data_IF_120173837306
#
_entry.id   IF_120173837306
#
_cell.length_a   1.000
_cell.length_b   1.000
_cell.length_c   1.000
_cell.angle_alpha   90.00
_cell.angle_beta   90.00
_cell.angle_gamma   90.00
#
_symmetry.space_group_name_H-M   'P 1'
#
loop_
_entity.id
_entity.type
_entity.pdbx_description
1 polymer ?
#
# COMPACT_ATOMS: atom_id res chain seq x y z
N UNK A 1 25.49 -13.79 -30.90
CA UNK A 1 24.23 -13.68 -29.84
C UNK A 1 23.12 -12.16 -30.30
N UNK A 2 22.17 -12.22 -30.24
CA UNK A 2 21.67 -10.90 -30.66
C UNK A 2 20.71 -10.91 -29.48
N UNK A 3 21.22 -9.94 -28.33
CA UNK A 3 20.77 -9.75 -27.32
C UNK A 3 18.94 -9.07 -27.41
N UNK A 4 19.08 -8.21 -28.76
CA UNK A 4 17.96 -7.43 -28.20
C UNK A 4 16.93 -8.58 -28.32
N UNK A 5 16.86 -9.62 -29.25
CA UNK A 5 15.88 -10.45 -29.37
C UNK A 5 15.29 -11.04 -28.04
N UNK A 6 16.26 -11.46 -27.00
CA UNK A 6 15.67 -11.89 -25.48
C UNK A 6 15.03 -10.76 -25.15
N UNK A 7 15.13 -9.78 -25.33
CA UNK A 7 13.76 -8.26 -24.63
C UNK A 7 12.78 -8.87 -25.09
N UNK A 8 12.69 -8.60 -26.65
CA UNK A 8 11.82 -9.11 -27.20
C UNK A 8 11.12 -10.19 -26.91
N UNK A 9 11.53 -11.36 -26.91
CA UNK A 9 10.98 -12.76 -26.48
C UNK A 9 10.21 -12.33 -24.80
N UNK A 10 11.22 -11.72 -23.96
CA UNK A 10 10.33 -11.65 -22.64
C UNK A 10 9.01 -10.66 -22.94
N UNK A 11 9.47 -9.55 -23.54
CA UNK A 11 7.99 -9.10 -23.80
C UNK A 11 6.91 -9.54 -24.31
N UNK A 12 6.91 -10.47 -25.59
CA UNK A 12 6.30 -11.01 -26.22
C UNK A 12 5.29 -12.05 -25.49
N UNK A 13 6.41 -12.78 -24.32
CA UNK A 13 5.99 -13.52 -23.28
C UNK A 13 4.86 -12.70 -22.44
N UNK A 14 4.96 -11.19 -21.92
CA UNK A 14 4.49 -10.63 -21.22
C UNK A 14 3.12 -10.41 -21.69
N UNK A 15 3.00 -9.91 -22.84
CA UNK A 15 1.42 -9.89 -24.28
C UNK A 15 1.06 -11.16 -23.82
N UNK A 16 1.85 -12.26 -24.53
CA UNK A 16 1.01 -13.97 -24.48
C UNK A 16 0.34 -14.23 -23.53
N UNK A 17 0.98 -13.68 -21.95
CA UNK A 17 0.40 -14.04 -20.69
C UNK A 17 -0.74 -12.62 -20.67
N UNK A 18 -0.87 -11.46 -21.49
CA UNK A 18 -1.91 -10.66 -21.06
C UNK A 18 -1.70 -9.71 -19.60
N UNK A 19 0.02 -9.73 -19.61
CA UNK A 19 0.29 -9.07 -18.37
C UNK A 19 0.74 -7.87 -18.50
N UNK A 20 0.89 -7.09 -19.62
CA UNK A 20 1.69 -6.19 -20.56
C UNK A 20 0.83 -4.98 -19.71
N UNK A 21 1.30 -4.14 -18.92
CA UNK A 21 1.28 -2.81 -18.04
C UNK A 21 0.69 -2.06 -18.87
N UNK A 22 -0.21 -1.08 -19.83
CA UNK A 22 -0.56 -0.06 -19.84
C UNK A 22 -0.54 1.36 -18.78
N UNK A 23 -0.34 1.93 -18.48
CA UNK A 23 -0.30 3.33 -17.27
C UNK A 23 -1.29 3.86 -17.96
N UNK A 24 -2.44 4.34 -16.95
CA UNK A 24 -3.16 5.59 -17.22
C UNK A 24 -2.51 6.58 -16.82
N UNK A 25 -2.67 8.08 -18.03
CA UNK A 25 -1.78 9.48 -17.81
C UNK A 25 -2.78 10.04 -16.73
N UNK A 26 -2.75 10.67 -16.16
CA UNK A 26 -3.45 10.35 -14.97
C UNK A 26 -3.19 12.18 -14.29
N UNK A 27 -3.22 13.30 -14.52
CA UNK A 27 -3.49 14.29 -13.24
C UNK A 27 -4.61 14.89 -12.46
N UNK A 28 -3.81 14.55 -11.12
CA UNK A 28 -4.87 14.75 -10.24
C UNK A 28 -4.94 16.50 -9.68
N UNK A 29 -6.45 17.00 -9.46
CA UNK A 29 -7.14 18.09 -9.52
C UNK A 29 -7.00 18.65 -8.21
N UNK A 30 -6.24 19.23 -7.19
CA UNK A 30 -6.21 19.82 -6.52
C UNK A 30 -6.87 20.96 -5.72
N UNK A 31 -7.57 20.31 -4.66
CA UNK A 31 -9.06 20.84 -4.48
C UNK A 31 -10.20 19.95 -4.46
N UNK A 32 -10.13 19.50 -5.77
CA UNK A 32 -11.34 19.13 -6.38
C UNK A 32 -10.66 17.15 -6.32
N UNK A 33 -10.22 17.07 -5.09
CA UNK A 33 -10.53 15.17 -4.79
C UNK A 33 -11.13 14.77 -4.33
N UNK A 34 -11.98 13.37 -5.03
CA UNK A 34 -10.67 12.89 -5.75
C UNK A 34 -10.81 12.87 -7.27
N UNK A 35 -11.48 14.22 -7.86
CA UNK A 35 -10.68 13.79 -9.67
C UNK A 35 -9.53 14.15 -9.96
N UNK A 36 -9.72 13.47 -11.17
CA UNK A 36 -8.62 13.88 -12.06
C UNK A 36 -8.69 14.44 -13.15
N UNK A 37 -8.01 14.31 -14.32
CA UNK A 37 -7.74 14.67 -16.06
C UNK A 37 -6.91 13.32 -16.23
N UNK A 38 -7.96 13.07 -16.99
CA UNK A 38 -7.14 11.40 -17.59
C UNK A 38 -7.02 12.05 -18.96
N UNK A 39 -5.82 11.44 -19.82
CA UNK A 39 -5.20 11.89 -21.27
C UNK A 39 -5.16 10.82 -21.81
N UNK A 40 -5.57 10.70 -23.17
CA UNK A 40 -5.25 9.69 -23.79
C UNK A 40 -5.65 9.87 -24.96
N UNK A 41 -5.00 9.81 -26.41
CA UNK A 41 -4.86 9.81 -28.10
C UNK A 41 -5.22 11.44 -27.79
N UNK A 42 -4.78 12.54 -27.44
CA UNK A 42 -4.87 13.49 -27.60
C UNK A 42 -5.80 14.20 -26.92
N UNK A 43 -7.09 13.37 -26.58
CA UNK A 43 -7.98 14.34 -25.65
C UNK A 43 -7.71 14.09 -23.60
N UNK A 44 -8.59 14.76 -23.36
CA UNK A 44 -8.59 14.97 -21.94
C UNK A 44 -9.60 15.04 -21.46
N UNK A 45 -10.18 14.39 -20.33
CA UNK A 45 -11.33 14.17 -19.88
C UNK A 45 -11.17 13.88 -18.36
N UNK A 46 -12.24 14.44 -17.57
CA UNK A 46 -12.21 14.58 -16.38
C UNK A 46 -13.14 13.42 -15.54
N UNK A 47 -12.02 12.85 -14.87
CA UNK A 47 -12.90 11.15 -14.28
C UNK A 47 -12.54 11.41 -12.72
N UNK A 48 -13.10 10.11 -12.10
CA UNK A 48 -13.23 9.70 -10.71
C UNK A 48 -12.14 8.84 -10.25
N UNK A 49 -11.16 9.08 -9.35
CA UNK A 49 -10.54 8.40 -9.02
C UNK A 49 -10.53 7.06 -8.37
N UNK A 50 -11.00 5.53 -8.01
CA UNK A 50 -11.35 4.62 -7.15
C UNK A 50 -10.57 3.77 -6.33
N UNK A 51 -8.98 4.34 -6.96
CA UNK A 51 -7.77 3.14 -6.65
C UNK A 51 -6.91 3.74 -6.18
N UNK A 52 -6.70 5.32 -5.41
CA UNK A 52 -5.69 5.98 -4.78
C UNK A 52 -5.50 5.36 -3.28
N UNK A 53 -4.08 5.97 -3.02
CA UNK A 53 -3.53 5.07 -2.33
C UNK A 53 -3.20 6.07 -0.97
N UNK A 54 -4.08 7.46 -1.62
CA UNK A 54 -4.27 8.92 -0.64
C UNK A 54 -5.49 8.95 -0.18
N UNK A 55 -5.81 7.85 0.91
CA UNK A 55 -6.50 7.41 1.47
C UNK A 55 -7.94 8.02 2.44
N UNK A 56 -6.66 9.25 2.96
CA UNK A 56 -7.53 10.54 3.96
C UNK A 56 -7.44 11.71 3.23
N UNK A 57 -7.00 11.90 1.79
CA UNK A 57 -6.67 13.06 0.63
C UNK A 57 -5.84 13.53 1.28
N UNK A 58 -4.50 13.65 2.24
CA UNK A 58 -3.73 14.09 3.13
C UNK A 58 -2.31 14.98 1.91
N UNK A 59 -2.56 14.12 1.03
CA UNK A 59 -1.86 14.65 0.05
C UNK A 59 -2.39 16.14 -0.82
N UNK A 60 -3.60 16.65 -0.42
CA UNK A 60 -4.55 17.64 -1.09
C UNK A 60 -4.65 18.54 0.31
N UNK A 61 -4.23 18.21 1.56
CA UNK A 61 -4.72 19.29 2.67
C UNK A 61 -4.26 20.37 2.59
N UNK A 62 -4.58 21.31 2.42
CA UNK A 62 -4.07 22.75 2.59
C UNK A 62 -2.51 23.54 3.56
N UNK A 63 -2.97 22.67 4.52
CA UNK A 63 -1.60 22.99 5.35
C UNK A 63 -0.47 22.24 4.71
N UNK A 64 -0.61 20.86 4.17
CA UNK A 64 0.33 20.18 3.67
C UNK A 64 1.11 20.40 2.46
N UNK A 65 0.10 20.89 1.72
CA UNK A 65 0.92 21.77 0.44
C UNK A 65 1.38 22.69 0.96
N UNK A 66 0.47 23.92 1.68
CA UNK A 66 1.58 24.76 2.38
C UNK A 66 2.86 24.55 2.85
N UNK A 67 2.85 23.57 3.60
CA UNK A 67 4.37 23.12 4.13
C UNK A 67 5.27 22.92 2.92
N UNK A 68 4.57 22.10 2.33
CA UNK A 68 5.81 21.71 1.06
C UNK A 68 6.21 22.78 0.43
N UNK A 69 4.90 23.79 -0.39
CA UNK A 69 5.41 25.43 -1.01
C UNK A 69 6.58 25.99 -0.24
N UNK A 70 6.53 26.22 1.14
CA UNK A 70 7.10 26.98 2.13
C UNK A 70 8.20 26.69 2.11
N UNK A 71 8.39 25.54 2.62
CA UNK A 71 10.11 24.70 2.54
C UNK A 71 10.80 24.91 1.41
N UNK A 72 10.01 24.52 0.18
CA UNK A 72 10.15 24.49 -1.20
C UNK A 72 10.89 26.14 -1.82
N UNK A 73 10.67 26.83 -1.36
CA UNK A 73 10.56 28.27 -1.23
C UNK A 73 11.57 28.65 -0.65
N UNK A 74 12.12 28.26 0.53
CA UNK A 74 13.32 28.40 1.62
C UNK A 74 14.68 27.81 1.48
N UNK A 75 14.34 26.37 0.77
CA UNK A 75 15.61 25.32 0.82
C UNK A 75 15.62 24.71 -0.56
N UNK A 76 14.56 25.09 -1.52
CA UNK A 76 15.20 24.51 -2.29
C UNK A 76 14.17 23.12 -2.92
N UNK A 77 14.48 22.35 -4.02
CA UNK A 77 13.42 21.23 -4.23
C UNK A 77 14.03 20.13 -3.40
N UNK A 78 15.49 19.27 -4.02
CA UNK A 78 16.27 18.44 -3.71
C UNK A 78 17.32 18.39 -2.22
N UNK A 79 16.97 17.59 -1.68
CA UNK A 79 18.64 17.27 -0.28
C UNK A 79 19.71 17.65 -1.04
N UNK A 80 19.88 17.50 -2.26
CA UNK A 80 21.54 17.62 -2.73
C UNK A 80 22.81 16.97 -2.56
N UNK A 81 22.34 16.11 -1.61
CA UNK A 81 23.71 14.80 -1.15
C UNK A 81 22.64 13.86 -0.29
N UNK A 82 23.40 12.87 -0.01
CA UNK A 82 23.48 11.46 0.67
C UNK A 82 23.16 12.11 2.58
N UNK A 83 22.27 11.16 3.27
CA UNK A 83 22.40 11.49 4.79
C UNK A 83 23.93 12.57 5.14
N UNK A 84 24.58 11.60 5.13
CA UNK A 84 26.17 12.02 5.51
C UNK A 84 26.87 12.92 4.68
N UNK A 85 26.52 13.31 3.64
CA UNK A 85 27.49 14.48 2.70
C UNK A 85 26.57 15.01 2.22
N UNK A 86 26.18 16.18 3.17
CA UNK A 86 24.93 17.60 3.16
C UNK A 86 23.64 17.31 2.89
N UNK A 87 23.06 15.82 2.55
CA UNK A 87 21.34 15.73 2.56
C UNK A 87 20.57 16.10 3.72
N UNK A 88 21.27 15.67 5.08
CA UNK A 88 20.51 15.61 6.22
C UNK A 88 20.44 17.27 6.32
N UNK A 89 19.02 17.40 6.60
CA UNK A 89 18.29 18.53 6.68
C UNK A 89 17.42 18.71 7.81
N UNK A 90 16.92 19.71 8.48
CA UNK A 90 16.66 20.06 9.58
C UNK A 90 15.08 19.34 9.52
N UNK A 91 14.33 19.78 8.16
CA UNK A 91 12.87 18.90 8.61
C UNK A 91 12.89 17.06 8.23
N UNK A 92 13.70 16.54 7.82
CA UNK A 92 14.48 15.61 7.94
C UNK A 92 14.32 14.59 9.58
N UNK A 93 14.98 15.69 10.38
CA UNK A 93 15.38 15.05 11.78
C UNK A 93 14.04 15.45 12.03
N UNK A 94 13.41 16.47 11.72
CA UNK A 94 12.13 16.72 12.69
C UNK A 94 10.63 15.71 11.96
N UNK A 95 10.95 15.28 11.38
CA UNK A 95 10.36 13.81 10.63
C UNK A 95 10.91 12.64 12.22
N UNK A 96 11.60 12.27 11.18
CA UNK A 96 12.05 10.95 12.12
C UNK A 96 11.87 11.45 13.51
N UNK A 97 11.74 12.53 14.43
CA UNK A 97 11.53 12.75 16.04
C UNK A 97 9.42 12.76 16.07
N UNK A 98 9.03 12.72 15.21
CA UNK A 98 7.50 13.08 14.94
C UNK A 98 7.14 12.03 14.41
N UNK A 99 8.08 10.76 13.71
CA UNK A 99 8.05 9.32 13.57
C UNK A 99 8.19 8.52 15.02
N UNK A 100 9.35 8.71 15.47
CA UNK A 100 9.15 7.81 16.71
C UNK A 100 8.41 8.06 17.70
N UNK A 101 7.85 9.66 18.24
CA UNK A 101 6.83 9.77 18.92
C UNK A 101 5.16 8.93 18.66
N UNK A 102 4.67 9.30 17.23
CA UNK A 102 4.03 8.75 16.82
C UNK A 102 3.82 7.28 17.14
N UNK A 103 5.34 6.56 17.06
CA UNK A 103 4.93 5.19 17.70
C UNK A 103 5.19 4.83 18.90
N UNK A 104 5.31 5.69 19.77
CA UNK A 104 6.24 5.67 20.95
C UNK A 104 7.17 4.68 21.29
N UNK A 105 8.67 5.02 19.84
CA UNK A 105 9.56 4.38 19.79
C UNK A 105 10.49 5.68 20.10
N UNK A 106 12.34 4.89 20.57
CA UNK A 106 12.99 6.01 21.13
C UNK A 106 13.89 6.52 19.76
N UNK A 107 13.72 6.03 18.40
CA UNK A 107 13.90 6.54 17.27
C UNK A 107 13.05 5.85 15.97
N UNK A 108 13.69 6.79 14.95
CA UNK A 108 13.16 6.22 13.93
C UNK A 108 14.25 7.09 12.61
N UNK A 109 13.95 5.99 11.10
CA UNK A 109 15.24 6.35 10.19
C UNK A 109 13.92 6.19 9.25
N UNK A 110 13.94 7.42 8.21
CA UNK A 110 13.39 7.81 6.87
C UNK A 110 14.14 7.20 5.92
N UNK A 111 13.40 6.68 4.65
CA UNK A 111 13.88 6.12 3.40
C UNK A 111 13.44 7.02 2.42
N UNK A 112 13.64 6.78 1.22
CA UNK A 112 12.81 6.95 -0.14
C UNK A 112 11.60 6.27 -0.23
N UNK A 113 11.43 5.44 -0.13
CA UNK A 113 10.14 5.19 -0.20
C UNK A 113 9.94 3.35 0.72
N UNK A 114 8.58 3.34 1.17
CA UNK A 114 8.29 2.09 1.80
C UNK A 114 8.62 0.54 1.03
N UNK A 115 9.56 0.51 0.17
CA UNK A 115 9.86 -0.73 -0.53
C UNK A 115 11.06 -0.39 -0.02
N UNK A 116 11.68 0.20 0.03
CA UNK A 116 13.00 0.21 0.25
C UNK A 116 13.49 0.44 1.75
N UNK A 117 12.98 0.99 2.73
CA UNK A 117 13.13 1.00 4.04
C UNK A 117 12.76 -0.90 4.46
N UNK A 118 11.56 -1.39 4.13
CA UNK A 118 11.44 -2.78 3.72
C UNK A 118 12.79 -3.41 3.43
N UNK A 119 13.15 -3.71 1.96
CA UNK A 119 14.46 -4.15 1.47
C UNK A 119 15.82 -4.20 2.46
N UNK A 120 16.08 -2.73 2.99
CA UNK A 120 17.09 -2.37 3.63
C UNK A 120 17.37 -2.65 4.64
N UNK A 121 15.96 -2.82 5.68
CA UNK A 121 15.51 -2.77 7.26
C UNK A 121 15.95 -4.38 7.47
N UNK A 122 15.25 -4.87 7.29
CA UNK A 122 15.10 -6.75 7.15
C UNK A 122 16.55 -7.53 6.20
N UNK A 123 17.10 -6.73 5.36
CA UNK A 123 17.78 -7.65 4.93
C UNK A 123 19.63 -7.39 5.83
N UNK A 124 19.32 -6.36 6.58
CA UNK A 124 20.61 -5.54 7.11
C UNK A 124 20.57 -5.93 8.83
N UNK A 125 19.05 -6.04 8.94
CA UNK A 125 18.86 -6.65 10.84
C UNK A 125 19.34 -8.16 10.43
N UNK A 126 18.50 -9.14 9.35
CA UNK A 126 18.90 -10.69 9.79
C UNK A 126 20.06 -10.51 9.12
N UNK A 127 21.03 -10.05 8.57
CA UNK A 127 22.48 -10.05 8.09
C UNK A 127 23.16 -9.80 9.67
N UNK A 128 22.81 -9.15 10.28
CA UNK A 128 24.00 -8.68 11.67
C UNK A 128 23.39 -9.88 13.06
N UNK A 129 22.46 -10.19 12.63
CA UNK A 129 21.69 -11.35 13.82
C UNK A 129 22.59 -12.39 13.18
N UNK A 130 23.43 -13.15 14.36
CA UNK A 130 24.27 -14.10 14.16
C UNK A 130 23.30 -15.37 13.80
N UNK A 131 23.53 -16.47 12.78
CA UNK A 131 22.59 -17.37 12.54
C UNK A 131 21.34 -17.05 12.39
N UNK A 132 20.33 -15.99 12.42
CA UNK A 132 19.26 -15.52 11.84
C UNK A 132 18.76 -17.00 11.19
N UNK A 133 17.16 -16.54 11.98
CA UNK A 133 16.25 -17.22 10.64
C UNK A 133 14.92 -16.62 10.60
N UNK A 134 14.67 -16.15 9.68
CA UNK A 134 13.44 -15.06 9.07
C UNK A 134 12.65 -16.07 8.72
N UNK A 135 11.38 -15.98 9.67
CA UNK A 135 9.92 -15.96 9.68
C UNK A 135 9.36 -15.52 9.03
N UNK A 136 8.86 -16.11 7.98
CA UNK A 136 7.71 -14.54 6.62
C UNK A 136 6.70 -15.25 6.37
N UNK A 137 5.56 -14.21 7.01
CA UNK A 137 4.24 -15.05 6.43
C UNK A 137 4.04 -14.91 5.00
N UNK A 138 3.35 -15.65 4.21
CA UNK A 138 3.29 -16.16 2.68
C UNK A 138 2.78 -15.02 1.89
N UNK A 139 2.05 -14.11 2.47
CA UNK A 139 1.32 -12.77 1.67
C UNK A 139 2.08 -11.89 2.05
N UNK A 140 3.40 -11.59 2.67
CA UNK A 140 4.07 -10.35 2.66
C UNK A 140 4.41 -9.62 1.06
N UNK A 141 4.65 -8.49 1.15
CA UNK A 141 5.06 -7.79 0.20
C UNK A 141 5.92 -7.78 -0.42
N UNK A 142 5.84 -7.80 -1.72
CA UNK A 142 6.86 -7.97 -2.28
C UNK A 142 8.62 -7.75 -2.18
N UNK A 143 8.47 -5.93 -1.10
CA UNK A 143 9.17 -4.96 -0.31
C UNK A 143 10.52 -6.03 0.38
N UNK A 144 9.26 -6.55 1.33
CA UNK A 144 9.77 -7.41 2.51
C UNK A 144 10.57 -8.62 1.88
N UNK A 145 9.88 -9.59 0.89
CA UNK A 145 10.37 -10.75 0.06
C UNK A 145 11.80 -10.40 -0.29
N UNK A 146 11.87 -9.25 -1.00
CA UNK A 146 13.03 -8.94 -1.22
C UNK A 146 14.15 -8.20 -0.27
N UNK A 147 13.97 -7.86 0.78
CA UNK A 147 14.26 -7.65 1.97
C UNK A 147 15.00 -9.03 2.65
N UNK A 148 13.83 -9.99 2.68
CA UNK A 148 14.61 -11.28 3.53
C UNK A 148 15.52 -12.23 2.19
N UNK A 149 15.25 -12.23 0.70
CA UNK A 149 15.92 -12.96 0.08
C UNK A 149 17.58 -12.17 -0.38
N UNK A 150 17.40 -10.87 -0.15
CA UNK A 150 18.71 -10.27 0.33
C UNK A 150 19.57 -10.68 1.40
N UNK A 151 18.91 -10.91 2.32
CA UNK A 151 19.20 -11.03 3.95
C UNK A 151 20.41 -12.43 3.42
N UNK A 152 20.02 -13.35 2.73
CA UNK A 152 21.13 -14.47 2.08
C UNK A 152 20.95 -15.34 3.65
N UNK A 153 20.13 -14.78 4.63
CA UNK A 153 19.56 -16.36 5.93
C UNK A 153 18.37 -16.72 5.38
N UNK A 154 18.79 -18.03 6.52
CA UNK A 154 17.62 -19.20 5.91
C UNK A 154 16.46 -18.37 5.95
N UNK A 155 15.35 -18.94 5.60
CA UNK A 155 13.94 -18.55 5.79
C UNK A 155 12.75 -19.56 5.48
N UNK A 156 11.81 -19.78 6.69
CA UNK A 156 10.85 -20.32 6.29
C UNK A 156 9.76 -19.33 6.34
N UNK A 157 8.44 -19.57 5.45
CA UNK A 157 7.32 -19.01 4.96
C UNK A 157 6.36 -19.92 5.67
N UNK A 158 5.39 -19.39 6.92
CA UNK A 158 4.38 -19.98 7.63
C UNK A 158 3.18 -19.46 7.02
N UNK A 159 2.11 -20.31 7.10
CA UNK A 159 0.88 -20.19 6.12
C UNK A 159 0.27 -18.45 6.45
N UNK A 160 -0.88 -17.82 5.70
CA UNK A 160 -0.68 -16.46 6.17
C UNK A 160 -1.49 -16.29 7.06
N UNK A 161 -1.29 -15.56 8.23
CA UNK A 161 -2.07 -15.35 9.76
C UNK A 161 -2.23 -16.59 10.12
N UNK A 162 -1.36 -18.09 10.51
CA UNK A 162 -1.38 -19.33 10.79
C UNK A 162 -0.27 -19.25 11.75
N UNK A 163 -0.83 -18.54 13.23
CA UNK A 163 -0.58 -18.83 14.64
C UNK A 163 0.13 -20.05 14.95
N UNK A 164 -0.01 -21.20 14.52
CA UNK A 164 -0.45 -22.47 14.69
C UNK A 164 0.88 -23.27 13.85
N UNK A 165 0.95 -22.69 12.87
CA UNK A 165 1.80 -23.17 11.85
C UNK A 165 3.47 -22.51 12.04
N UNK A 166 3.18 -20.98 12.20
CA UNK A 166 4.34 -20.26 12.89
C UNK A 166 5.07 -20.97 14.16
N UNK A 167 4.05 -20.83 15.16
CA UNK A 167 4.37 -21.88 16.57
C UNK A 167 5.10 -23.02 16.06
N UNK A 168 4.85 -23.95 15.44
CA UNK A 168 5.66 -24.98 14.93
C UNK A 168 7.48 -24.84 14.50
N UNK A 169 7.38 -23.86 13.78
CA UNK A 169 8.88 -23.63 13.02
C UNK A 169 9.51 -22.32 14.44
N UNK A 170 9.04 -21.87 15.15
CA UNK A 170 10.01 -21.51 16.08
C UNK A 170 10.12 -22.31 16.78
N UNK A 171 9.40 -23.12 17.11
CA UNK A 171 9.67 -24.87 18.35
C UNK A 171 10.64 -25.31 17.90
N UNK A 172 10.74 -25.53 16.20
CA UNK A 172 11.98 -26.51 15.85
C UNK A 172 13.25 -25.34 15.42
N UNK A 173 13.12 -24.57 15.49
CA UNK A 173 14.25 -23.25 15.40
C UNK A 173 14.50 -23.53 16.90
N UNK A 174 14.36 -23.35 17.52
CA UNK A 174 14.64 -23.32 18.88
C UNK A 174 14.99 -22.30 19.74
N UNK A 175 15.27 -21.92 21.15
CA UNK A 175 15.20 -20.59 21.89
C UNK A 175 16.10 -19.71 21.18
N UNK A 176 17.55 -20.68 21.49
CA UNK A 176 18.84 -19.87 21.39
C UNK A 176 19.06 -19.22 19.92
N UNK A 177 18.64 -19.69 18.84
CA UNK A 177 18.96 -19.38 17.56
C UNK A 177 18.50 -17.72 17.40
N UNK A 178 18.99 -17.13 16.70
CA UNK A 178 18.47 -15.62 16.08
C UNK A 178 17.37 -16.16 15.49
N UNK A 179 16.02 -14.92 15.78
CA UNK A 179 14.94 -15.09 14.75
C UNK A 179 14.39 -13.84 14.32
N UNK A 180 13.60 -13.68 13.13
CA UNK A 180 13.02 -12.63 12.95
C UNK A 180 12.16 -12.75 12.66
N UNK A 181 10.86 -12.86 13.12
CA UNK A 181 9.21 -12.58 12.83
C UNK A 181 8.95 -11.34 11.74
N UNK A 182 8.45 -11.61 10.33
CA UNK A 182 8.15 -10.54 9.33
C UNK A 182 6.75 -10.39 8.68
N UNK A 183 5.69 -10.05 8.92
CA UNK A 183 4.58 -9.78 8.61
C UNK A 183 3.73 -8.53 8.93
N UNK A 184 2.81 -8.25 7.78
CA UNK A 184 1.62 -6.86 7.61
C UNK A 184 0.89 -7.13 8.44
N UNK A 185 0.93 -5.34 9.26
CA UNK A 185 -0.72 -5.61 9.96
C UNK A 185 -2.10 -5.90 9.53
N UNK A 186 -2.05 -5.18 7.76
CA UNK A 186 -3.41 -4.92 7.41
C UNK A 186 -2.70 -5.20 5.45
N UNK A 187 -3.34 -6.40 5.17
CA UNK A 187 -2.53 -6.84 4.08
C UNK A 187 -3.04 -6.01 2.66
N UNK A 188 -2.58 -5.80 2.11
CA UNK A 188 -2.91 -4.57 1.07
C UNK A 188 -3.98 -5.23 0.31
N UNK A 189 -3.86 -6.16 -0.59
CA UNK A 189 -5.08 -6.67 -1.61
C UNK A 189 -6.03 -7.28 -0.85
N UNK A 190 -6.20 -8.00 -0.08
CA UNK A 190 -7.20 -8.81 0.91
C UNK A 190 -8.13 -7.82 2.10
N UNK A 191 -7.26 -7.14 2.73
CA UNK A 191 -7.72 -6.08 3.88
C UNK A 191 -8.08 -6.79 5.09
N UNK A 192 -7.37 -7.70 5.07
CA UNK A 192 -7.58 -8.90 6.40
C UNK A 192 -6.52 -8.30 7.43
N UNK A 193 -6.60 -8.51 8.17
CA UNK A 193 -5.74 -8.02 9.45
C UNK A 193 -5.20 -9.21 10.20
N UNK A 194 -3.48 -9.22 10.47
CA UNK A 194 -2.88 -9.68 11.24
C UNK A 194 -3.14 -10.31 12.78
N UNK A 195 -3.48 -11.54 14.02
CA UNK A 195 -3.35 -11.46 14.97
C UNK A 195 -2.12 -10.97 15.31
N UNK A 196 -2.39 -9.50 15.68
CA UNK A 196 -1.21 -9.44 16.42
C UNK A 196 -0.22 -9.68 17.45
N UNK A 197 -1.62 -9.86 18.41
CA UNK A 197 -1.10 -10.33 19.56
C UNK A 197 -0.54 -11.47 20.07
N UNK A 198 -1.06 -12.47 19.25
CA UNK A 198 -0.82 -14.08 19.31
C UNK A 198 0.91 -14.04 18.83
N UNK A 199 1.61 -13.16 17.30
CA UNK A 199 2.38 -13.51 17.34
C UNK A 199 3.07 -12.63 18.19
N UNK A 200 3.26 -11.96 18.88
CA UNK A 200 4.00 -10.82 19.92
C UNK A 200 3.96 -12.09 21.03
N UNK A 201 3.10 -12.84 21.58
CA UNK A 201 3.29 -13.84 22.35
C UNK A 201 4.17 -14.98 22.11
N UNK A 202 3.52 -15.33 20.98
CA UNK A 202 5.05 -16.42 20.25
C UNK A 202 6.58 -15.52 20.60
N UNK A 203 6.76 -14.50 19.86
CA UNK A 203 7.84 -13.98 19.84
C UNK A 203 8.52 -13.65 21.18
N UNK A 204 7.76 -13.36 22.36
CA UNK A 204 8.47 -13.51 23.80
C UNK A 204 8.81 -15.06 23.93
N UNK A 205 7.66 -15.95 23.96
CA UNK A 205 8.05 -17.13 24.07
C UNK A 205 9.30 -18.11 23.99
N UNK A 206 9.28 -17.58 22.23
CA UNK A 206 10.45 -18.19 21.28
C UNK A 206 11.65 -17.37 21.39
N UNK A 207 12.01 -16.18 22.15
CA UNK A 207 12.97 -15.12 22.36
C UNK A 207 13.03 -14.88 20.57
N UNK A 208 11.93 -14.45 19.54
CA UNK A 208 12.37 -13.73 18.16
C UNK A 208 12.01 -12.31 18.17
N UNK A 209 12.66 -11.61 17.16
CA UNK A 209 12.47 -10.34 17.33
C UNK A 209 10.88 -10.07 16.26
N UNK A 210 10.62 -9.06 16.06
CA UNK A 210 9.00 -8.92 15.37
C UNK A 210 9.46 -7.34 14.48
N UNK A 211 8.78 -7.68 13.41
CA UNK A 211 9.09 -6.44 12.37
C UNK A 211 7.89 -6.24 11.92
N UNK A 212 6.90 -5.42 11.93
CA UNK A 212 5.69 -5.22 11.32
C UNK A 212 5.49 -4.39 10.40
N UNK A 213 5.15 -4.24 9.49
CA UNK A 213 4.68 -3.67 7.96
C UNK A 213 3.76 -2.71 8.03
N UNK A 214 3.05 -1.69 8.82
CA UNK A 214 1.95 -0.88 8.83
C UNK A 214 2.05 0.46 7.87
N UNK A 215 2.24 -0.10 6.88
CA UNK A 215 1.73 0.61 5.21
C UNK A 215 0.73 0.68 5.12
N UNK A 216 -0.44 -0.07 5.62
CA UNK A 216 -2.19 -0.44 4.84
C UNK A 216 -2.61 0.45 5.93
N UNK A 217 -1.92 0.45 7.21
CA UNK A 217 -2.53 0.85 8.65
C UNK A 217 -2.76 2.48 8.94
N UNK A 218 -1.17 2.71 9.16
CA UNK A 218 -0.41 4.52 9.31
C UNK A 218 -1.53 5.47 9.13
N UNK A 219 -1.63 6.51 9.96
CA UNK A 219 -2.88 7.62 9.44
C UNK A 219 -3.99 7.21 9.43
N UNK A 220 -4.66 5.93 9.39
CA UNK A 220 -5.97 5.19 9.11
C UNK A 220 -6.57 4.56 10.44
N UNK A 221 -5.53 4.60 11.34
CA UNK A 221 -6.00 3.20 12.67
C UNK A 221 -5.34 3.82 13.80
N UNK A 222 -5.83 3.25 14.83
CA UNK A 222 -5.38 3.97 15.87
C UNK A 222 -5.88 4.96 16.63
N UNK A 223 -5.44 5.58 17.61
CA UNK A 223 -6.45 7.63 18.80
C UNK A 223 -5.78 8.24 17.71
N UNK A 224 -4.12 8.00 17.28
CA UNK A 224 -3.48 9.01 16.99
C UNK A 224 -2.68 8.74 15.28
N UNK A 225 -3.57 7.62 14.71
CA UNK A 225 -2.91 7.05 13.36
C UNK A 225 -1.65 6.51 13.46
N UNK A 226 -1.20 5.69 14.65
CA UNK A 226 -0.01 4.74 14.77
C UNK A 226 -0.52 3.39 14.31
N UNK A 227 -1.62 2.94 13.42
CA UNK A 227 -1.85 1.94 12.68
C UNK A 227 -2.73 0.70 13.50
N UNK A 228 -2.26 -0.55 13.60
CA UNK A 228 -3.23 -1.47 14.30
C UNK A 228 -2.84 -2.07 15.67
N UNK A 229 -1.44 -1.61 15.43
CA UNK A 229 -0.31 -1.90 17.11
C UNK A 229 -0.80 -0.97 17.72
N UNK A 230 -1.06 0.16 17.51
CA UNK A 230 -1.92 1.14 18.35
C UNK A 230 -2.95 1.03 18.93
N UNK A 231 -3.95 0.59 17.69
CA UNK A 231 -5.51 0.63 17.87
C UNK A 231 -5.24 -0.40 19.00
N UNK A 232 -4.75 -1.72 19.30
CA UNK A 232 -4.84 -2.80 19.93
C UNK A 232 -3.92 -2.75 21.21
N UNK A 233 -3.22 -1.60 21.14
CA UNK A 233 -2.28 -1.06 22.25
C UNK A 233 -1.12 -1.91 22.56
N UNK A 234 -0.40 -2.51 21.27
CA UNK A 234 0.39 -3.55 21.16
C UNK A 234 1.67 -3.17 20.79
N UNK A 235 1.32 -1.45 20.34
CA UNK A 235 2.99 -1.16 19.64
C UNK A 235 4.23 -1.17 20.24
N UNK A 236 3.97 -1.14 21.85
CA UNK A 236 5.28 -1.19 22.49
C UNK A 236 5.81 -2.68 22.57
N UNK A 237 5.44 -3.48 22.40
CA UNK A 237 5.11 -5.18 22.28
C UNK A 237 6.27 -5.34 20.80
N UNK A 238 6.33 -4.77 19.65
CA UNK A 238 6.79 -4.87 18.84
C UNK A 238 8.29 -4.37 18.35
N UNK A 239 9.12 -4.95 17.96
CA UNK A 239 10.75 -4.17 18.31
C UNK A 239 10.53 -3.41 16.72
N UNK A 240 10.01 -3.64 15.41
CA UNK A 240 9.92 -2.53 15.18
C UNK A 240 8.93 -2.57 14.45
N UNK A 241 8.35 -1.57 13.69
CA UNK A 241 7.28 -1.32 12.89
C UNK A 241 7.64 0.16 12.01
N UNK A 242 7.39 -0.81 10.89
CA UNK A 242 7.85 -0.13 9.27
C UNK A 242 6.36 0.75 8.98
N UNK A 243 6.52 2.23 8.13
CA UNK A 243 5.24 2.65 7.29
C UNK A 243 6.18 3.28 6.23
N UNK A 244 4.70 3.78 5.67
CA UNK A 244 5.16 4.61 4.29
C UNK A 244 4.46 6.13 5.01
N UNK A 245 5.11 7.05 3.73
CA UNK A 245 4.82 8.56 3.95
C UNK A 245 3.84 8.63 2.79
N UNK A 246 3.50 7.89 1.84
CA UNK A 246 3.08 7.95 0.56
C UNK A 246 1.39 7.43 0.65
N UNK A 247 0.88 7.05 1.54
CA UNK A 247 -0.41 6.50 1.64
C UNK A 247 -1.33 7.25 2.50
N UNK A 248 -1.41 7.24 3.57
CA UNK A 248 -2.92 8.08 4.57
C UNK A 248 -2.04 9.41 4.70
N UNK A 249 -0.90 9.52 4.86
CA UNK A 249 -0.24 10.87 5.09
C UNK A 249 0.31 11.83 3.63
N UNK A 250 -0.48 11.41 2.60
CA UNK A 250 -0.30 11.67 1.10
C UNK A 250 0.96 12.52 1.01
N UNK A 251 2.38 11.75 1.20
CA UNK A 251 3.30 12.55 0.45
C UNK A 251 4.20 11.61 -0.07
N UNK A 252 5.82 11.36 0.03
CA UNK A 252 6.12 10.09 -0.41
C UNK A 252 7.55 9.98 0.86
N UNK A 253 8.07 8.38 1.07
CA UNK A 253 8.84 8.54 1.70
C UNK A 253 8.71 6.45 2.14
N UNK A 254 9.23 5.98 3.20
CA UNK A 254 9.07 4.79 4.06
C UNK A 254 9.62 5.32 5.27
N UNK A 255 9.32 4.40 6.16
CA UNK A 255 10.69 4.33 7.39
C UNK A 255 10.54 3.45 8.24
N UNK A 256 11.31 3.48 9.12
CA UNK A 256 11.12 1.98 10.46
C UNK A 256 11.26 2.67 11.50
N UNK A 257 10.47 2.40 12.70
CA UNK A 257 10.70 2.85 14.15
C UNK A 257 11.06 1.69 15.05
N UNK A 258 11.76 1.91 15.83
CA UNK A 258 12.47 0.74 16.92
C UNK A 258 12.98 1.43 18.55
N UNK A 259 13.90 0.54 18.67
CA UNK A 259 15.03 1.00 19.55
C UNK A 259 16.22 2.02 18.86
N UNK A 260 16.48 2.66 19.74
CA UNK A 260 17.90 3.18 19.39
C UNK A 260 19.02 2.05 19.09
N UNK A 261 19.24 1.43 19.45
CA UNK A 261 20.35 0.53 18.76
C UNK A 261 19.98 -0.31 17.73
N UNK A 262 18.92 -0.82 17.54
CA UNK A 262 18.20 -1.37 15.91
C UNK A 262 18.69 -0.12 14.98
N UNK A 263 17.82 1.27 14.96
CA UNK A 263 17.66 1.92 14.39
C UNK A 263 19.27 2.85 13.76
N UNK A 264 20.26 2.65 14.93
CA UNK A 264 21.22 3.07 14.13
C UNK A 264 22.23 2.01 13.91
N UNK A 265 22.03 0.99 14.16
CA UNK A 265 22.49 -0.15 13.21
C UNK A 265 22.40 -0.52 12.03
N UNK A 266 20.71 -0.16 11.87
CA UNK A 266 19.95 -0.09 9.95
C UNK A 266 20.79 1.03 9.22
N UNK A 267 20.78 2.49 9.95
CA UNK A 267 21.39 3.85 9.53
C UNK A 267 22.94 3.79 9.28
N UNK A 268 23.46 2.34 9.83
CA UNK A 268 25.06 2.62 9.67
C UNK A 268 25.56 1.32 9.29
N UNK A 269 24.71 0.46 8.96
CA UNK A 269 25.49 -0.52 7.80
C UNK A 269 24.36 -1.13 6.76
N UNK A 270 23.21 -0.33 6.60
CA UNK A 270 21.94 -0.65 5.48
C UNK A 270 22.34 0.17 4.16
N UNK A 271 23.13 -0.63 3.01
CA UNK A 271 23.58 0.50 1.67
C UNK A 271 22.30 1.45 0.63
N UNK A 272 21.36 0.59 1.30
CA UNK A 272 20.01 1.39 0.61
C UNK A 272 19.50 2.66 1.33
N UNK A 273 19.93 2.56 2.17
CA UNK A 273 20.01 3.91 3.02
C UNK A 273 21.12 4.91 3.13
N UNK A 274 22.29 4.54 2.87
CA UNK A 274 23.60 5.16 2.65
C UNK A 274 23.80 5.93 1.68
N UNK A 275 23.89 5.16 0.65
CA UNK A 275 24.53 5.16 -0.80
C UNK A 275 23.30 5.72 -1.94
N UNK A 276 22.34 6.47 -1.36
CA UNK A 276 21.31 7.42 -1.83
C UNK A 276 20.98 8.54 -1.59
N UNK A 277 20.72 9.65 -2.33
CA UNK A 277 20.08 10.96 -1.96
C UNK A 277 18.85 11.14 -0.75
N UNK A 278 19.10 11.60 -0.25
CA UNK A 278 18.09 12.21 1.21
C UNK A 278 16.87 12.63 0.28
N UNK A 279 16.11 12.03 1.69
CA UNK A 279 14.30 13.04 1.14
C UNK A 279 14.32 14.19 0.81
N UNK A 280 13.81 14.95 0.15
CA UNK A 280 13.78 16.36 -0.21
C UNK A 280 13.21 16.78 1.12
N UNK A 281 13.42 18.18 1.58
CA UNK A 281 13.50 18.72 2.48
C UNK A 281 12.04 19.57 2.98
N UNK A 282 10.95 19.66 1.44
CA UNK A 282 9.72 19.63 1.14
C UNK A 282 8.90 19.00 1.52
N UNK A 283 9.41 17.60 1.11
CA UNK A 283 8.72 16.34 1.17
C UNK A 283 8.65 16.25 3.13
N UNK A 284 9.91 15.80 3.10
CA UNK A 284 9.84 15.82 5.15
C UNK A 284 8.76 16.65 5.69
N UNK A 285 9.07 18.32 5.46
CA UNK A 285 8.10 19.49 5.97
C UNK A 285 6.74 18.88 6.07
N UNK A 286 6.27 18.40 5.07
CA UNK A 286 5.07 18.39 4.63
C UNK A 286 4.60 16.78 5.20
N UNK A 287 5.31 15.94 4.98
CA UNK A 287 4.70 14.55 5.70
C UNK A 287 4.56 14.97 7.48
N UNK A 288 5.50 15.91 8.01
CA UNK A 288 5.70 16.13 9.15
C UNK A 288 3.89 16.68 9.69
N UNK A 289 3.68 17.74 8.73
CA UNK A 289 2.89 18.57 8.97
C UNK A 289 1.55 17.69 8.60
N UNK A 290 1.10 16.58 7.75
CA UNK A 290 0.92 15.75 7.72
C UNK A 290 0.37 14.82 9.06
N UNK A 291 1.19 13.78 9.56
CA UNK A 291 1.63 13.54 10.13
C UNK A 291 0.64 14.04 11.93
N UNK A 292 1.30 15.42 12.11
CA UNK A 292 0.55 16.31 13.29
C UNK A 292 -0.46 16.23 13.15
N UNK A 293 -1.37 16.95 12.28
CA UNK A 293 -2.39 17.20 11.77
C UNK A 293 -3.43 15.37 12.26
N UNK A 294 -3.19 14.18 11.89
CA UNK A 294 -3.38 13.24 11.66
C UNK A 294 -3.47 12.84 13.25
N UNK A 295 -2.44 12.77 14.41
CA UNK A 295 -2.02 12.66 15.40
C UNK A 295 -3.32 13.25 16.40
N UNK A 296 -4.15 14.11 16.13
CA UNK A 296 -4.66 15.32 16.71
C UNK A 296 -6.33 14.79 16.39
N UNK A 297 -6.44 14.69 15.38
CA UNK A 297 -7.46 15.05 14.18
C UNK A 297 -8.48 13.30 13.86
N UNK A 298 -9.42 13.00 14.19
CA UNK A 298 -9.94 11.77 13.98
C UNK A 298 -10.83 11.59 13.14
N UNK A 299 -11.60 12.84 12.36
CA UNK A 299 -12.37 13.03 11.37
C UNK A 299 -12.31 12.79 9.97
N UNK A 300 -11.21 12.22 9.49
CA UNK A 300 -10.28 11.52 8.24
C UNK A 300 -10.44 10.42 8.18
N UNK A 301 -10.06 9.40 9.20
CA UNK A 301 -10.67 8.04 9.76
C UNK A 301 -11.79 7.79 10.02
N UNK A 302 -12.75 8.20 10.52
CA UNK A 302 -14.31 8.39 10.71
C UNK A 302 -15.31 8.61 9.30
N UNK A 303 -14.34 9.17 9.01
CA UNK A 303 -15.20 9.37 7.64
C UNK A 303 -14.87 8.54 6.27
N UNK A 304 -13.62 8.48 6.62
CA UNK A 304 -13.03 7.00 5.30
C UNK A 304 -13.67 5.53 6.02
N UNK A 305 -13.78 4.87 7.44
CA UNK A 305 -14.37 3.84 7.52
C UNK A 305 -15.95 3.84 7.46
N UNK A 306 -16.33 5.08 7.61
CA UNK A 306 -17.94 5.30 7.25
C UNK A 306 -18.17 5.16 5.15
N UNK A 307 -17.26 5.44 4.44
CA UNK A 307 -16.91 5.46 3.43
C UNK A 307 -16.92 4.33 3.00
N UNK A 308 -15.94 3.07 3.46
CA UNK A 308 -15.91 2.24 3.22
C UNK A 308 -17.04 1.50 3.16
N UNK A 309 -17.08 1.54 5.00
CA UNK A 309 -18.52 0.18 5.04
C UNK A 309 -19.97 0.58 4.25
N UNK A 310 -20.11 1.86 3.90
CA UNK A 310 -21.19 2.17 3.00
C UNK A 310 -21.20 1.44 1.80
N UNK A 311 -19.90 1.65 0.94
CA UNK A 311 -19.74 1.32 -0.15
C UNK A 311 -19.84 -0.74 -0.07
N UNK A 312 -19.60 -1.05 1.00
CA UNK A 312 -19.09 -2.22 1.37
C UNK A 312 -20.60 -2.51 0.80
N UNK A 313 -21.67 -2.48 1.92
CA UNK A 313 -23.23 -2.26 1.89
C UNK A 313 -23.72 -2.11 0.64
N UNK A 314 -23.43 -0.84 0.27
CA UNK A 314 -24.25 -0.88 -1.11
C UNK A 314 -23.65 -2.25 -2.12
N UNK A 315 -22.37 -2.14 -2.43
CA UNK A 315 -22.02 -3.10 -3.53
C UNK A 315 -22.82 -4.56 -3.32
N UNK A 316 -22.09 -4.54 -1.89
CA UNK A 316 -23.28 -6.18 -1.61
C UNK A 316 -24.57 -6.30 -1.81
N UNK A 317 -25.41 -5.15 -1.84
CA UNK A 317 -26.97 -5.05 -1.62
C UNK A 317 -27.47 -5.14 -2.96
N UNK A 318 -26.64 -4.82 -4.17
CA UNK A 318 -27.05 -5.49 -5.47
C UNK A 318 -26.11 -6.91 -5.97
N UNK A 319 -25.88 -7.55 -4.87
CA UNK A 319 -25.24 -8.52 -5.36
C UNK A 319 -23.83 -9.20 -5.85
N UNK A 320 -22.87 -7.59 -6.01
CA UNK A 320 -21.51 -7.41 -6.62
C UNK A 320 -20.79 -8.33 -5.85
N UNK A 321 -19.96 -9.20 -5.69
CA UNK A 321 -19.09 -9.90 -5.29
C UNK A 321 -17.82 -9.30 -4.78
N UNK A 322 -18.54 -8.74 -3.58
CA UNK A 322 -17.74 -8.06 -2.63
C UNK A 322 -16.85 -8.91 -1.92
N UNK A 323 -15.53 -9.40 -1.30
CA UNK A 323 -14.92 -10.09 -0.60
C UNK A 323 -15.09 -9.67 0.85
N UNK A 324 -15.15 -10.69 1.63
CA UNK A 324 -15.10 -9.67 3.41
C UNK A 324 -13.79 -9.14 3.41
N UNK A 325 -13.96 -8.37 4.37
CA UNK A 325 -12.62 -7.10 4.48
C UNK A 325 -13.27 -6.66 6.24
N UNK A 326 -12.14 -6.12 6.44
CA UNK A 326 -12.79 -5.45 8.29
C UNK A 326 -12.06 -4.16 7.97
N UNK A 327 -11.42 -3.93 6.78
CA UNK A 327 -10.48 -3.06 6.45
C UNK A 327 -10.83 -1.64 5.64
N UNK A 328 -10.49 -0.60 5.46
CA UNK A 328 -10.75 0.14 4.43
C UNK A 328 -10.73 0.04 3.01
N UNK A 329 -10.05 -1.31 2.85
CA UNK A 329 -10.15 -1.84 1.33
C UNK A 329 -11.35 -2.66 0.84
N UNK A 330 -12.11 -2.07 -0.39
CA UNK A 330 -13.33 -2.70 -0.65
C UNK A 330 -13.23 -3.74 -2.08
N UNK A 331 -12.44 -5.00 -1.88
CA UNK A 331 -12.14 -5.83 -3.17
C UNK A 331 -13.53 -6.46 -3.42
N UNK A 332 -13.65 -6.20 -4.80
CA UNK A 332 -14.29 -6.67 -5.83
C UNK A 332 -13.75 -7.79 -6.68
N UNK A 333 -14.55 -9.00 -6.70
CA UNK A 333 -13.88 -10.15 -6.89
C UNK A 333 -14.26 -10.41 -9.01
N UNK A 334 -13.29 -10.63 -9.41
CA UNK A 334 -13.61 -10.84 -10.74
C UNK A 334 -13.58 -12.46 -11.16
N UNK A 335 -12.28 -12.96 -10.97
CA UNK A 335 -11.89 -14.05 -10.77
C UNK A 335 -10.81 -14.66 -12.00
N UNK A 336 -11.05 -13.20 -12.96
CA UNK A 336 -10.25 -13.60 -14.53
C UNK A 336 -9.67 -12.39 -14.68
N UNK A 337 -8.38 -12.78 -15.37
CA UNK A 337 -7.88 -11.76 -15.72
C UNK A 337 -7.83 -10.72 -16.79
N UNK A 338 -9.10 -11.23 -17.63
CA UNK A 338 -9.12 -10.68 -18.97
C UNK A 338 -10.36 -9.93 -18.50
N UNK A 339 -11.34 -10.42 -18.06
CA UNK A 339 -12.33 -9.53 -17.52
C UNK A 339 -12.39 -8.74 -16.65
N UNK A 340 -11.53 -8.14 -15.50
CA UNK A 340 -11.00 -7.71 -14.51
C UNK A 340 -10.35 -6.48 -15.58
N UNK A 341 -9.68 -6.33 -16.27
CA UNK A 341 -8.95 -5.86 -17.21
C UNK A 341 -9.94 -5.03 -18.28
N UNK A 342 -11.00 -5.72 -18.72
CA UNK A 342 -12.10 -5.26 -19.56
C UNK A 342 -13.06 -4.50 -18.78
N UNK A 343 -13.35 -4.84 -17.54
CA UNK A 343 -14.03 -4.15 -17.12
C UNK A 343 -13.23 -2.57 -15.82
N UNK A 344 -12.41 -2.89 -16.08
CA UNK A 344 -11.90 -1.39 -15.95
C UNK A 344 -11.52 -0.55 -17.19
N UNK A 345 -11.18 -0.73 -18.54
CA UNK A 345 -11.49 -0.03 -19.12
C UNK A 345 -12.74 0.31 -19.54
N UNK A 346 -13.82 -0.39 -19.58
CA UNK A 346 -14.94 0.03 -19.43
C UNK A 346 -15.62 0.94 -18.35
N UNK A 347 -15.15 0.76 -17.35
CA UNK A 347 -15.23 1.87 -16.50
C UNK A 347 -14.83 3.30 -16.18
N UNK A 348 -13.53 3.14 -16.94
CA UNK A 348 -13.03 4.71 -17.26
C UNK A 348 -13.53 4.99 -18.70
N UNK A 349 -13.42 4.02 -19.31
CA UNK A 349 -13.92 4.95 -21.11
C UNK A 349 -15.35 5.37 -21.20
N UNK A 350 -16.28 4.24 -20.29
CA UNK A 350 -17.84 4.78 -20.51
C UNK A 350 -17.98 5.29 -19.59
N UNK A 351 -17.50 5.08 -18.00
CA UNK A 351 -18.01 6.14 -16.40
C UNK A 351 -17.57 7.32 -16.59
N UNK A 352 -16.02 7.34 -16.91
CA UNK A 352 -15.05 8.15 -16.39
C UNK A 352 -14.78 7.63 -14.88
N UNK A 353 -14.46 6.16 -14.61
CA UNK A 353 -14.25 5.82 -13.23
C UNK A 353 -12.91 5.15 -13.51
N UNK A 354 -11.56 5.72 -12.49
CA UNK A 354 -10.37 5.04 -12.65
C UNK A 354 -10.85 4.13 -11.37
N UNK A 355 -10.42 2.65 -11.87
CA UNK A 355 -10.04 2.03 -10.60
C UNK A 355 -9.31 0.73 -11.90
N UNK A 356 -7.81 0.57 -11.19
CA UNK A 356 -7.04 -0.33 -11.64
C UNK A 356 -7.39 -1.81 -11.53
N UNK A 357 -7.16 -2.58 -12.64
CA UNK A 357 -7.40 -3.92 -12.15
C UNK A 357 -6.20 -4.63 -11.44
N UNK A 358 -6.47 -5.59 -10.55
CA UNK A 358 -5.77 -6.52 -10.29
C UNK A 358 -5.36 -7.65 -10.35
N UNK A 359 -4.24 -7.83 -11.13
CA UNK A 359 -3.81 -9.61 -11.14
C UNK A 359 -2.68 -10.06 -11.26
N UNK A 360 -2.12 -11.28 -11.46
CA UNK A 360 -0.94 -11.77 -10.99
C UNK A 360 0.32 -10.78 -11.67
N UNK A 361 1.13 -10.80 -11.06
CA UNK A 361 1.45 -11.54 -9.53
C UNK A 361 1.29 -10.71 -8.43
N UNK A 362 0.56 -9.76 -8.62
CA UNK A 362 -0.11 -9.23 -6.94
C UNK A 362 -1.14 -9.96 -6.21
N UNK A 363 -1.93 -10.57 -6.88
CA UNK A 363 -2.87 -11.50 -6.14
C UNK A 363 -2.76 -13.37 -6.99
N UNK A 364 -2.87 -13.77 -6.35
CA UNK A 364 -3.03 -15.16 -6.51
C UNK A 364 -4.10 -16.01 -7.93
N UNK A 365 -3.77 -16.18 -9.06
CA UNK A 365 -4.62 -16.70 -10.36
C UNK A 365 -5.84 -16.95 -9.98
N UNK A 366 -6.91 -16.64 -10.93
CA UNK A 366 -8.22 -16.72 -10.34
C UNK A 366 -8.97 -16.27 -9.18
N UNK A 367 -8.44 -15.08 -8.52
CA UNK A 367 -8.35 -14.45 -7.67
C UNK A 367 -8.40 -12.65 -8.05
N UNK A 368 -8.37 -12.83 -9.43
CA UNK A 368 -8.38 -11.42 -10.20
C UNK A 368 -9.24 -10.16 -9.63
N UNK A 369 -9.35 -8.95 -9.24
CA UNK A 369 -9.97 -8.26 -8.62
C UNK A 369 -9.72 -6.23 -8.79
N UNK A 370 -11.19 -5.85 -8.23
CA UNK A 370 -10.98 -4.63 -8.56
C UNK A 370 -10.78 -4.19 -6.66
N UNK A 371 -10.02 -3.65 -6.77
CA UNK A 371 -9.37 -2.98 -5.40
C UNK A 371 -9.83 -1.73 -5.13
N UNK A 372 -11.03 -1.56 -4.87
CA UNK A 372 -11.69 0.30 -4.80
C UNK A 372 -11.19 0.41 -2.82
N UNK A 373 -10.67 1.56 -2.62
CA UNK A 373 -9.94 2.30 -2.13
C UNK A 373 -11.05 3.37 -1.48
N UNK A 374 -12.06 3.48 -1.23
CA UNK A 374 -13.00 4.76 -0.32
C UNK A 374 -12.31 5.53 0.15
N UNK A 375 -12.13 7.24 0.34
CA UNK A 375 -11.86 8.08 1.08
C UNK A 375 -12.74 8.63 1.48
N UNK A 376 -12.41 9.88 2.80
CA UNK A 376 -13.92 10.75 3.28
C UNK A 376 -14.01 11.73 1.60
N UNK A 377 -13.64 12.13 0.66
CA UNK A 377 -14.30 12.57 -0.12
C UNK A 377 -15.16 12.09 -1.14
N UNK A 378 -14.77 10.12 -1.21
CA UNK A 378 -16.34 9.82 -1.79
C UNK A 378 -17.27 10.04 -1.36
N UNK A 379 -18.06 10.54 -1.81
CA UNK A 379 -19.32 10.63 -0.88
C UNK A 379 -20.90 10.10 -1.33
N UNK A 380 -21.32 9.78 -0.47
CA UNK A 380 -22.28 8.74 -0.88
C UNK A 380 -23.04 9.15 -2.35
N UNK A 381 -23.11 9.96 -2.39
CA UNK A 381 -23.83 9.96 -4.29
C UNK A 381 -22.53 9.27 -5.22
N UNK A 382 -21.34 10.01 -5.37
CA UNK A 382 -20.22 9.10 -5.75
C UNK A 382 -20.26 7.59 -5.69
N UNK A 383 -20.82 6.90 -4.26
CA UNK A 383 -20.82 5.75 -4.08
C UNK A 383 -21.55 5.29 -4.85
N UNK A 384 -23.06 5.98 -5.12
CA UNK A 384 -24.12 5.59 -5.63
C UNK A 384 -23.89 5.38 -7.37
N UNK A 385 -23.62 6.85 -7.52
CA UNK A 385 -22.89 6.24 -9.32
C UNK A 385 -21.65 5.19 -9.31
N UNK A 386 -20.66 4.95 -8.57
CA UNK A 386 -19.82 3.97 -8.81
C UNK A 386 -20.43 2.58 -9.05
N UNK A 387 -21.87 2.37 -7.92
CA UNK A 387 -22.71 1.08 -8.07
C UNK A 387 -22.87 0.82 -9.10
N UNK A 388 -23.94 2.04 -9.89
CA UNK A 388 -24.62 2.19 -11.03
C UNK A 388 -23.80 1.63 -12.20
N UNK A 389 -22.13 2.31 -12.24
CA UNK A 389 -21.33 1.90 -13.37
C UNK A 389 -21.22 0.30 -13.13
N UNK A 390 -20.64 -0.04 -11.47
CA UNK A 390 -20.26 -1.16 -11.80
C UNK A 390 -21.22 -2.39 -11.86
N UNK A 391 -22.17 -2.09 -11.85
CA UNK A 391 -23.71 -3.13 -12.30
C UNK A 391 -23.75 -2.82 -13.56
N UNK A 392 -23.86 -2.09 -14.37
CA UNK A 392 -23.72 -1.82 -15.70
C UNK A 392 -22.55 -2.39 -16.28
N UNK A 393 -21.70 -2.47 -15.79
CA UNK A 393 -20.64 -2.72 -16.26
C UNK A 393 -20.12 -4.50 -16.51
N UNK A 394 -20.62 -5.08 -15.18
CA UNK A 394 -20.86 -6.46 -14.79
C UNK A 394 -22.00 -6.94 -15.51
N UNK A 395 -23.10 -6.65 -16.68
CA UNK A 395 -24.32 -7.25 -16.64
C UNK A 395 -23.60 -7.12 -18.65
N UNK A 396 -22.86 -5.59 -18.96
CA UNK A 396 -22.46 -5.47 -20.19
C UNK A 396 -21.27 -6.74 -20.78
N UNK A 397 -20.40 -6.91 -19.80
CA UNK A 397 -19.09 -8.02 -19.45
C UNK A 397 -19.96 -9.68 -19.70
N UNK A 398 -20.78 -9.69 -18.92
CA UNK A 398 -21.26 -11.00 -18.09
C UNK A 398 -20.70 -11.75 -17.15
N UNK A 399 -20.01 -10.79 -16.25
CA UNK A 399 -18.96 -11.28 -15.21
C UNK A 399 -20.29 -11.18 -14.21
N UNK A 400 -20.45 -12.65 -13.26
CA UNK A 400 -20.55 -13.50 -12.06
C UNK A 400 -20.76 -12.54 -11.05
N UNK A 401 -22.24 -12.67 -10.60
CA UNK A 401 -22.76 -11.73 -9.18
C UNK A 401 -22.49 -13.16 -7.95
N UNK A 402 -22.67 -13.07 -6.59
CA UNK A 402 -22.47 -13.73 -5.65
C UNK A 402 -23.73 -14.39 -5.11
N UNK A 403 -24.77 -13.94 -6.18
CA UNK A 403 -25.90 -15.01 -5.74
C UNK A 403 -26.79 -14.76 -6.98
N UNK A 404 -27.96 -16.25 -7.37
CA UNK A 404 -28.59 -16.03 -8.70
C UNK A 404 -29.82 -14.66 -8.15
N UNK A 405 -29.78 -13.58 -8.71
CA UNK A 405 -30.72 -12.58 -8.98
C UNK A 405 -30.17 -11.29 -9.44
N UNK A 406 -30.55 -11.01 -10.89
CA UNK A 406 -30.28 -9.79 -11.92
C UNK A 406 -31.17 -8.67 -11.14
N UNK A 407 -30.29 -7.84 -10.64
CA UNK A 407 -30.86 -6.45 -10.51
C UNK A 407 -31.87 -5.81 -12.23
N UNK A 408 -32.49 -5.30 -12.50
CA UNK A 408 -32.70 -4.35 -13.14
C UNK A 408 -31.96 -2.80 -13.60
N UNK A 409 -31.47 -2.41 -14.59
CA UNK A 409 -30.73 -1.27 -14.84
C UNK A 409 -30.99 -0.53 -16.02
N UNK A 410 -31.08 0.64 -15.65
CA UNK A 410 -31.16 1.60 -17.36
C UNK A 410 -30.35 1.78 -18.37
N UNK A 411 -30.73 1.56 -19.60
CA UNK A 411 -29.73 1.28 -20.32
C UNK A 411 -28.88 3.02 -20.58
N UNK A 412 -27.62 2.98 -20.79
CA UNK A 412 -26.58 4.09 -21.11
C UNK A 412 -26.31 3.60 -22.91
N UNK A 413 -26.97 4.85 -23.72
CA UNK A 413 -27.20 5.25 -24.68
C UNK A 413 -25.31 5.67 -25.44
N UNK A 414 -24.72 5.50 -24.40
CA UNK A 414 -22.88 5.66 -24.59
C UNK A 414 -22.14 4.47 -25.47
N UNK A 415 -22.34 4.15 -26.84
CA UNK A 415 -21.35 2.86 -26.47
C UNK A 415 -20.34 3.63 -27.70
N UNK A 416 -19.02 3.62 -26.73
CA UNK A 416 -17.88 3.49 -27.16
C UNK A 416 -17.23 2.09 -27.63
N UNK A 417 -16.99 1.85 -28.91
CA UNK A 417 -16.27 0.80 -29.33
C UNK A 417 -14.87 0.47 -28.24
N UNK A 418 -15.04 -0.77 -27.98
CA UNK A 418 -13.59 -1.06 -27.29
C UNK A 418 -12.75 -1.16 -28.30
N UNK A 419 -11.83 -0.79 -28.09
CA UNK A 419 -10.34 -0.66 -28.45
C UNK A 419 -10.08 -2.03 -28.61
N UNK A 420 -10.11 -2.92 -28.99
CA UNK A 420 -9.20 -4.37 -29.10
C UNK A 420 -8.23 -3.75 -29.91
N UNK A 421 -6.92 -4.30 -29.16
CA UNK A 421 -5.80 -3.38 -30.07
C UNK A 421 -5.62 -5.19 -30.98
N UNK A 422 -6.13 -4.73 -32.23
CA UNK A 422 -5.69 -5.72 -33.42
C UNK A 422 -4.06 -5.90 -33.92
N UNK A 423 -3.20 -6.52 -32.76
CA UNK A 423 -2.28 -6.73 -32.90
C UNK A 423 -2.20 -8.45 -32.58
N UNK A 424 -2.33 -9.33 -33.72
CA UNK A 424 -1.61 -9.24 -34.94
C UNK A 424 -0.35 -11.08 -34.35
N UNK A 425 -0.40 -12.14 -35.06
CA UNK A 425 -0.06 -12.59 -36.29
C UNK A 425 1.52 -12.93 -36.59
#
# INVERSE_FOLDING_TARGET
MNYQRFFEEAIDQIHAERRYRVFADLERIAGSFPKAIWRSNGEAQEITVWCSNDYLGMGQHPDVIGAFQNTAGKMGSGAGGTRNISGTNHPLVELELELADLHGKEAALVFTSGFVSNEASISTIARLLPNCLILSDELNHASMIEGVRRSGAEKKIFRHNDVAHLESLLQAAGRERAKLIVFESVYSMDGDIAPIKEIADLAEKYNAMTYIDEVHAVGMYGPRGGGITEREGLADRIDIIEGTLAKAFGTLGGYITGTKSVIDAVRSFAPGFIFTTALPPAIAAAATTSIRHLKTSQAERDAQQRQAARAKEVFASVGLPVMPSETHIVPVLVGDPELCKMATDRLLGVHGIYIQPINYPTVPRGTERLRITPTPFHTDALIDVLKDALVETWDALGIPYNTEGKPAVAKSDRIIPLLVPKSGG
#
